data_IF_453871660539
#
_entry.id   IF_453871660539
#
_cell.length_a   1.000
_cell.length_b   1.000
_cell.length_c   1.000
_cell.angle_alpha   90.00
_cell.angle_beta   90.00
_cell.angle_gamma   90.00
#
_symmetry.space_group_name_H-M   'P 1'
#
loop_
_entity.id
_entity.type
_entity.pdbx_description
1 polymer ?
#
# COMPACT_ATOMS: atom_id res chain seq x y z
N UNK A 1 -24.66 -8.82 -20.73
CA UNK A 1 -25.28 -7.84 -19.72
C UNK A 1 -24.55 -6.61 -19.95
N UNK A 2 -25.32 -5.91 -19.78
CA UNK A 2 -25.13 -4.76 -19.50
C UNK A 2 -24.12 -3.74 -18.39
N UNK A 3 -23.13 -3.27 -18.84
CA UNK A 3 -22.88 -2.07 -17.23
C UNK A 3 -23.53 -0.80 -17.23
N UNK A 4 -24.09 -0.18 -16.19
CA UNK A 4 -24.66 0.92 -16.00
C UNK A 4 -23.92 1.93 -14.53
N UNK A 5 -23.38 2.87 -14.86
CA UNK A 5 -22.29 3.86 -14.21
C UNK A 5 -23.69 5.07 -13.80
N UNK A 6 -24.32 4.58 -12.70
CA UNK A 6 -25.52 5.85 -12.35
C UNK A 6 -24.73 6.72 -11.46
N UNK A 7 -23.32 6.79 -11.11
CA UNK A 7 -22.49 7.54 -10.30
C UNK A 7 -21.74 8.72 -10.53
N UNK A 8 -21.23 9.52 -9.94
CA UNK A 8 -20.49 10.74 -10.47
C UNK A 8 -18.43 9.74 -10.32
N UNK A 9 -18.85 9.09 -10.17
CA UNK A 9 -17.13 8.45 -9.57
C UNK A 9 -17.32 7.09 -10.99
N UNK A 10 -15.76 7.69 -11.47
CA UNK A 10 -15.34 7.02 -12.76
C UNK A 10 -15.07 5.49 -12.03
N UNK A 11 -15.62 4.63 -13.15
CA UNK A 11 -15.64 2.75 -12.67
C UNK A 11 -15.83 2.29 -14.63
N UNK A 12 -15.34 0.86 -14.14
CA UNK A 12 -15.20 0.10 -15.48
C UNK A 12 -15.33 -1.45 -14.75
N UNK A 13 -16.28 -2.01 -15.64
CA UNK A 13 -16.14 -3.35 -15.66
C UNK A 13 -15.72 -4.21 -16.73
N UNK A 14 -15.28 -5.59 -16.25
CA UNK A 14 -14.79 -6.29 -16.81
C UNK A 14 -14.79 -7.29 -16.84
N UNK A 15 -14.21 -8.05 -17.74
CA UNK A 15 -14.35 -9.39 -17.64
C UNK A 15 -12.88 -10.40 -16.47
N UNK A 16 -13.17 -11.61 -15.84
CA UNK A 16 -12.37 -12.10 -15.41
C UNK A 16 -12.43 -14.02 -15.00
N UNK A 17 -11.61 -14.62 -15.15
CA UNK A 17 -11.62 -16.06 -14.81
C UNK A 17 -10.84 -16.64 -13.45
N UNK A 18 -10.90 -17.84 -12.54
CA UNK A 18 -10.51 -17.98 -11.34
C UNK A 18 -9.52 -19.27 -12.72
N UNK A 19 -8.79 -20.03 -11.30
CA UNK A 19 -7.92 -21.15 -11.87
C UNK A 19 -9.12 -22.22 -12.04
N UNK A 20 -10.25 -22.28 -11.69
CA UNK A 20 -11.30 -23.37 -12.30
C UNK A 20 -11.74 -23.02 -13.92
N UNK A 21 -11.72 -21.94 -14.43
CA UNK A 21 -11.76 -21.43 -15.22
C UNK A 21 -13.59 -20.87 -14.94
N UNK A 22 -13.77 -20.51 -14.41
CA UNK A 22 -15.42 -19.83 -13.72
C UNK A 22 -15.07 -18.29 -14.16
N UNK A 23 -16.01 -18.38 -14.78
CA UNK A 23 -16.24 -16.61 -14.81
C UNK A 23 -16.86 -15.45 -13.99
N UNK A 24 -16.00 -14.93 -13.99
CA UNK A 24 -16.89 -13.62 -12.87
C UNK A 24 -16.49 -12.22 -13.52
N UNK A 25 -17.80 -11.44 -13.04
CA UNK A 25 -17.48 -9.61 -13.64
C UNK A 25 -17.19 -9.16 -12.40
N UNK A 26 -15.79 -7.84 -12.87
CA UNK A 26 -14.88 -7.89 -11.85
C UNK A 26 -15.86 -6.18 -12.21
N UNK A 27 -16.51 -5.14 -11.08
CA UNK A 27 -16.18 -3.86 -11.19
C UNK A 27 -15.67 -2.97 -10.17
N UNK A 28 -14.60 -1.71 -11.18
CA UNK A 28 -14.17 -1.02 -9.96
C UNK A 28 -14.38 0.38 -10.07
N UNK A 29 -14.76 0.92 -9.24
CA UNK A 29 -15.11 2.79 -8.95
C UNK A 29 -13.64 2.64 -7.77
N UNK A 30 -13.39 4.09 -8.43
CA UNK A 30 -11.93 4.84 -7.84
C UNK A 30 -13.54 6.42 -7.09
N UNK A 31 -12.92 6.41 -6.37
CA UNK A 31 -13.37 7.76 -5.99
C UNK A 31 -11.98 8.69 -5.30
N UNK A 32 -12.13 10.05 -5.73
CA UNK A 32 -11.06 11.02 -5.35
C UNK A 32 -11.45 11.42 -4.29
N UNK A 33 -10.97 11.86 -3.07
CA UNK A 33 -10.79 12.65 -2.38
C UNK A 33 -10.29 14.05 -1.62
N UNK A 34 -10.16 14.62 -1.39
CA UNK A 34 -9.67 15.67 -0.24
C UNK A 34 -10.22 16.04 0.81
N UNK A 35 -9.45 17.12 1.66
CA UNK A 35 -9.90 17.13 3.07
C UNK A 35 -10.25 18.57 3.59
N UNK A 36 -11.15 18.72 4.73
CA UNK A 36 -11.38 20.05 5.27
C UNK A 36 -10.62 20.17 6.21
N UNK A 37 -10.61 21.50 6.74
CA UNK A 37 -9.94 21.80 8.19
C UNK A 37 -10.06 20.83 9.07
N UNK A 38 -11.02 19.90 9.20
CA UNK A 38 -11.34 18.61 10.57
C UNK A 38 -10.39 17.76 9.84
N UNK A 39 -10.13 17.75 8.91
CA UNK A 39 -9.51 16.27 8.15
C UNK A 39 -10.55 15.05 7.96
N UNK A 40 -12.27 15.80 7.60
CA UNK A 40 -12.72 14.97 6.84
C UNK A 40 -12.63 14.56 5.74
N UNK A 41 -12.83 13.26 5.23
CA UNK A 41 -12.63 13.26 3.54
C UNK A 41 -13.67 13.69 2.66
N UNK A 42 -13.89 14.71 1.71
CA UNK A 42 -14.47 15.08 1.16
C UNK A 42 -14.37 14.41 -0.38
N UNK A 43 -15.10 15.02 -1.44
CA UNK A 43 -15.18 14.48 -2.92
C UNK A 43 -13.96 15.37 -3.20
N UNK A 44 -13.22 15.47 -4.21
CA UNK A 44 -12.41 16.40 -5.01
C UNK A 44 -13.21 16.74 -5.99
N UNK A 45 -12.93 17.97 -6.66
CA UNK A 45 -13.64 18.38 -7.50
C UNK A 45 -13.31 17.31 -9.08
N UNK A 46 -12.00 17.59 -9.15
CA UNK A 46 -11.84 16.32 -10.24
C UNK A 46 -11.84 14.77 -9.69
N UNK A 47 -12.01 13.80 -10.50
CA UNK A 47 -11.78 12.35 -10.16
C UNK A 47 -10.82 11.83 -10.86
N UNK A 48 -10.05 10.72 -10.29
CA UNK A 48 -8.97 10.77 -11.12
C UNK A 48 -9.80 8.98 -11.58
N UNK A 49 -9.64 8.72 -12.70
CA UNK A 49 -10.25 7.24 -13.12
C UNK A 49 -9.22 6.24 -12.84
N UNK A 50 -9.97 5.10 -13.18
CA UNK A 50 -9.29 3.75 -12.77
C UNK A 50 -7.77 3.55 -13.41
N UNK A 51 -6.82 3.47 -12.48
CA UNK A 51 -5.54 3.38 -12.55
C UNK A 51 -5.04 2.20 -13.97
N UNK A 52 -5.75 2.09 -15.30
CA UNK A 52 -5.19 1.14 -16.39
C UNK A 52 -3.96 0.57 -16.31
N UNK A 53 -2.98 0.73 -15.60
CA UNK A 53 -1.49 0.33 -15.45
C UNK A 53 -1.02 1.07 -14.27
N UNK A 54 0.36 -0.02 -13.57
CA UNK A 54 0.76 0.57 -13.30
C UNK A 54 1.52 1.87 -13.72
N UNK A 55 1.62 2.44 -12.28
CA UNK A 55 1.81 4.44 -12.30
C UNK A 55 4.12 4.24 -11.64
N UNK A 56 4.47 3.76 -12.66
CA UNK A 56 5.84 4.26 -12.22
C UNK A 56 6.25 5.58 -11.34
N UNK A 57 6.98 5.39 -10.91
CA UNK A 57 8.02 6.77 -10.36
C UNK A 57 8.66 7.39 -11.07
N UNK A 58 9.87 6.98 -11.68
CA UNK A 58 10.03 7.47 -12.99
C UNK A 58 9.64 6.46 -14.14
N UNK A 59 8.94 7.60 -15.26
CA UNK A 59 8.12 6.71 -16.37
C UNK A 59 9.45 6.27 -17.20
N UNK A 60 10.69 6.73 -17.60
CA UNK A 60 11.67 6.41 -17.96
C UNK A 60 12.25 4.85 -17.69
N UNK A 61 12.40 4.95 -16.06
CA UNK A 61 13.01 3.97 -15.46
C UNK A 61 12.16 2.61 -14.87
N UNK A 62 12.30 1.50 -15.41
CA UNK A 62 11.65 0.24 -15.44
C UNK A 62 11.95 -0.38 -13.75
N UNK A 63 13.22 0.47 -13.29
CA UNK A 63 13.55 0.06 -11.95
C UNK A 63 13.30 0.93 -10.89
N UNK A 64 12.36 1.97 -11.06
CA UNK A 64 11.75 3.34 -10.19
C UNK A 64 10.91 2.96 -9.03
N UNK A 65 10.24 1.68 -9.30
CA UNK A 65 9.55 1.13 -8.55
C UNK A 65 8.20 1.83 -9.08
N UNK A 66 6.94 1.40 -8.51
CA UNK A 66 5.69 2.22 -8.84
C UNK A 66 5.21 2.58 -7.67
N UNK A 67 4.17 4.10 -7.55
CA UNK A 67 3.60 4.52 -7.09
C UNK A 67 1.90 4.49 -6.77
N UNK A 68 1.67 2.99 -7.53
CA UNK A 68 -0.02 2.62 -7.63
C UNK A 68 0.47 1.42 -8.75
N UNK A 69 -0.14 0.54 -8.47
CA UNK A 69 -0.44 -0.69 -9.36
C UNK A 69 -1.80 -0.53 -9.69
N UNK A 70 -2.11 -1.16 -11.11
CA UNK A 70 -3.55 -0.75 -11.91
C UNK A 70 -4.67 -1.92 -11.10
N UNK A 71 -5.65 -1.11 -11.07
CA UNK A 71 -7.05 -1.22 -10.73
C UNK A 71 -7.48 -2.48 -11.13
N UNK A 72 -6.79 -3.28 -12.19
CA UNK A 72 -7.70 -4.43 -12.60
C UNK A 72 -6.97 -5.54 -12.10
N UNK A 73 -6.59 -5.64 -11.22
CA UNK A 73 -6.41 -6.68 -10.53
C UNK A 73 -7.90 -7.46 -10.27
N UNK A 74 -8.17 -8.47 -10.55
CA UNK A 74 -9.32 -9.25 -10.73
C UNK A 74 -9.89 -9.35 -9.13
N UNK A 75 -9.24 -10.07 -8.25
CA UNK A 75 -9.41 -9.67 -6.60
C UNK A 75 -8.29 -9.45 -5.54
N UNK A 76 -8.40 -8.70 -4.81
CA UNK A 76 -7.61 -8.66 -3.44
C UNK A 76 -8.19 -9.44 -2.31
N UNK A 77 -7.26 -10.15 -1.75
CA UNK A 77 -8.38 -10.87 -0.46
C UNK A 77 -8.12 -9.91 0.57
N UNK A 78 -7.29 -8.88 0.63
CA UNK A 78 -6.79 -7.45 1.86
C UNK A 78 -7.03 -6.48 1.44
N UNK A 79 -7.29 -5.43 2.20
CA UNK A 79 -7.64 -4.13 1.91
C UNK A 79 -5.69 -3.46 1.94
N UNK A 80 -5.15 -2.56 0.39
CA UNK A 80 -4.16 -2.24 1.02
C UNK A 80 -3.84 -0.72 1.33
N UNK A 81 -3.08 -0.31 1.91
CA UNK A 81 -3.12 1.18 2.23
C UNK A 81 -1.89 1.61 2.23
N UNK A 82 -1.69 2.45 1.15
CA UNK A 82 -0.36 2.69 0.67
C UNK A 82 -0.43 4.36 0.61
N UNK A 83 0.96 5.21 1.54
CA UNK A 83 1.35 5.90 1.40
C UNK A 83 2.16 6.54 0.15
N UNK A 84 2.05 7.63 -0.28
CA UNK A 84 3.21 8.61 -1.11
C UNK A 84 3.20 9.85 -1.06
N UNK A 85 4.39 10.13 -0.79
CA UNK A 85 4.87 11.40 -0.68
C UNK A 85 6.09 11.60 -0.28
N UNK A 86 6.68 12.45 1.60
CA UNK A 86 7.43 12.70 1.86
C UNK A 86 7.32 12.34 3.25
N UNK A 87 8.48 11.76 4.20
CA UNK A 87 8.33 12.15 5.78
C UNK A 87 8.99 13.41 6.36
N UNK A 88 8.44 14.13 7.17
CA UNK A 88 9.00 15.41 7.71
C UNK A 88 9.81 15.18 8.73
N UNK A 89 10.70 16.09 9.22
CA UNK A 89 11.67 15.88 10.51
C UNK A 89 10.58 16.88 11.40
N UNK A 90 10.28 16.43 12.98
CA UNK A 90 9.55 17.02 13.49
C UNK A 90 9.96 18.68 14.28
N UNK A 91 8.99 19.23 14.80
CA UNK A 91 9.15 20.84 14.32
C UNK A 91 10.54 20.92 15.88
N UNK A 92 11.40 21.57 15.54
CA UNK A 92 12.40 21.45 16.81
C UNK A 92 13.51 20.30 17.00
N UNK A 93 13.32 19.46 15.89
CA UNK A 93 14.67 18.43 15.93
C UNK A 93 15.03 17.95 14.52
N UNK A 94 15.25 19.47 14.08
CA UNK A 94 15.77 19.36 12.65
C UNK A 94 17.97 18.79 13.13
N UNK A 95 18.07 19.40 14.03
CA UNK A 95 19.53 18.51 14.58
C UNK A 95 19.68 17.33 14.57
N UNK A 96 18.91 16.55 14.95
CA UNK A 96 19.13 15.18 15.03
C UNK A 96 18.99 14.32 13.82
N UNK A 97 19.82 13.33 13.61
CA UNK A 97 19.96 12.10 12.21
C UNK A 97 18.94 11.35 12.25
N UNK A 98 17.93 11.50 12.82
CA UNK A 98 17.05 10.63 13.11
C UNK A 98 15.27 11.01 13.71
N UNK A 99 14.41 10.44 13.09
CA UNK A 99 12.69 10.63 13.66
C UNK A 99 12.26 9.56 13.25
N UNK A 100 11.25 9.36 13.49
CA UNK A 100 10.33 8.60 13.63
C UNK A 100 8.97 8.68 12.44
N UNK A 101 8.73 7.95 11.33
CA UNK A 101 7.05 8.59 10.88
C UNK A 101 6.29 7.51 11.08
N UNK A 102 5.09 7.49 11.37
CA UNK A 102 4.10 6.46 11.17
C UNK A 102 2.38 6.82 11.05
N UNK A 103 2.19 5.38 10.97
CA UNK A 103 0.73 5.26 10.28
C UNK A 103 -0.09 4.51 11.52
N UNK A 104 -1.25 4.85 11.70
CA UNK A 104 -2.09 4.38 12.33
C UNK A 104 -3.49 4.51 11.93
N UNK A 105 -4.07 3.00 11.27
CA UNK A 105 -5.22 2.89 10.94
C UNK A 105 -6.40 2.15 11.85
N UNK A 106 -7.49 2.60 12.50
CA UNK A 106 -8.25 2.52 13.37
C UNK A 106 -9.98 2.68 13.32
N UNK A 107 -10.53 2.00 13.67
CA UNK A 107 -12.14 2.02 13.55
C UNK A 107 -12.39 3.07 14.68
N UNK A 108 -13.89 3.32 14.25
CA UNK A 108 -14.22 4.64 15.60
C UNK A 108 -14.53 3.86 16.74
N UNK A 109 -13.88 4.97 17.87
CA UNK A 109 -14.47 4.39 19.15
C UNK A 109 -16.10 4.56 19.36
N UNK A 110 -16.64 3.66 19.87
CA UNK A 110 -18.16 3.45 20.58
C UNK A 110 -18.69 3.65 21.71
N UNK A 111 -19.39 4.78 21.87
CA UNK A 111 -19.88 4.91 23.47
C UNK A 111 -21.60 4.57 23.22
N UNK A 112 -21.60 3.08 23.83
CA UNK A 112 -22.99 2.81 24.05
C UNK A 112 -24.08 3.83 24.96
N UNK A 113 -24.26 4.59 24.98
CA UNK A 113 -25.57 5.29 25.62
C UNK A 113 -26.23 4.73 26.20
N UNK A 114 -26.73 4.68 27.70
CA UNK A 114 -27.34 4.05 28.92
C UNK A 114 -28.82 4.76 28.06
N UNK A 115 -29.47 3.64 28.24
CA UNK A 115 -30.82 3.46 27.92
C UNK A 115 -31.55 4.42 28.97
N UNK A 116 -32.24 5.56 28.41
CA UNK A 116 -32.89 6.35 29.71
C UNK A 116 -34.20 5.84 30.16
N UNK A 117 -33.87 5.18 31.87
CA UNK A 117 -34.56 5.16 32.73
C UNK A 117 -36.19 5.41 32.67
N UNK A 118 -37.26 5.00 32.57
CA UNK A 118 -38.80 5.14 32.14
C UNK A 118 -38.84 5.80 33.78
N UNK A 119 -39.44 7.52 33.29
CA UNK A 119 -40.07 7.32 35.23
C UNK A 119 -40.61 6.69 35.65
N UNK A 120 -40.55 5.85 36.82
CA UNK A 120 -40.97 5.29 37.52
C UNK A 120 -42.52 6.59 38.21
N UNK A 121 -43.81 6.09 38.42
CA UNK A 121 -44.54 6.69 39.11
C UNK A 121 -44.32 6.29 40.56
N UNK A 122 -43.28 5.48 40.96
CA UNK A 122 -43.25 5.57 42.23
C UNK A 122 -42.02 5.46 42.27
N UNK A 123 -41.83 6.76 43.72
CA UNK A 123 -40.69 7.64 44.22
C UNK A 123 -39.34 6.21 44.83
N UNK A 124 -39.73 5.31 45.75
CA UNK A 124 -39.22 4.57 45.79
C UNK A 124 -38.50 3.87 44.91
N UNK A 125 -39.13 3.54 43.90
CA UNK A 125 -38.27 2.99 42.55
C UNK A 125 -37.33 3.40 41.94
N UNK A 126 -37.81 4.75 41.75
CA UNK A 126 -36.07 5.73 41.02
C UNK A 126 -35.80 5.93 41.99
N UNK A 127 -35.92 5.60 43.29
CA UNK A 127 -33.67 5.61 43.97
C UNK A 127 -33.16 4.23 43.89
N UNK A 128 -33.87 2.87 43.50
CA UNK A 128 -33.42 1.56 43.13
C UNK A 128 -32.69 1.81 41.82
N UNK A 129 -32.66 3.01 41.05
CA UNK A 129 -32.54 2.86 39.55
C UNK A 129 -31.44 3.75 39.09
N UNK A 130 -31.21 4.66 40.63
CA UNK A 130 -29.38 5.63 40.52
C UNK A 130 -28.80 5.18 40.19
N UNK A 131 -28.97 3.35 40.06
CA UNK A 131 -27.42 2.94 40.15
C UNK A 131 -26.65 2.43 39.16
N UNK A 132 -27.69 2.15 38.07
CA UNK A 132 -27.46 1.71 36.67
C UNK A 132 -27.39 1.77 35.02
N UNK A 133 -27.30 3.18 35.39
CA UNK A 133 -27.53 3.32 33.92
C UNK A 133 -26.11 4.18 33.59
N UNK A 134 -24.84 3.70 33.08
CA UNK A 134 -23.97 4.16 32.60
C UNK A 134 -23.40 4.19 31.64
N UNK A 135 -23.06 5.51 30.40
CA UNK A 135 -22.28 5.54 29.05
C UNK A 135 -21.20 3.68 29.24
N UNK A 136 -21.20 3.51 27.99
CA UNK A 136 -19.93 2.29 28.42
C UNK A 136 -19.34 3.10 26.86
N UNK A 137 -18.12 3.27 27.51
CA UNK A 137 -17.05 4.15 26.20
C UNK A 137 -15.90 2.56 26.03
N UNK A 138 -16.18 2.36 24.55
CA UNK A 138 -15.08 1.39 24.05
C UNK A 138 -14.42 2.18 22.81
N UNK A 139 -12.98 1.55 23.05
CA UNK A 139 -12.11 2.32 22.05
C UNK A 139 -12.11 1.68 20.97
N UNK A 140 -11.96 1.86 19.63
CA UNK A 140 -11.94 1.09 18.57
C UNK A 140 -10.48 0.42 18.47
N UNK A 141 -10.97 -0.49 16.75
CA UNK A 141 -9.68 -1.28 16.81
C UNK A 141 -8.88 -1.06 16.02
N UNK A 142 -7.19 -1.38 16.81
CA UNK A 142 -6.32 -0.69 15.78
C UNK A 142 -6.59 -2.06 14.57
N UNK A 143 -5.99 -1.49 13.29
CA UNK A 143 -6.18 -2.26 11.95
C UNK A 143 -4.30 -2.63 11.76
N UNK A 144 -4.38 -1.43 11.97
CA UNK A 144 -2.62 -0.72 11.13
C UNK A 144 -2.26 0.45 12.27
N UNK A 145 -0.88 -0.44 12.38
CA UNK A 145 0.04 0.53 13.52
C UNK A 145 1.62 0.06 12.66
N UNK A 146 2.13 0.54 11.74
CA UNK A 146 3.27 0.91 11.52
C UNK A 146 4.23 2.04 11.61
N UNK A 147 5.33 1.96 12.50
CA UNK A 147 6.29 2.89 12.40
C UNK A 147 7.54 2.60 12.00
N UNK A 148 8.63 3.34 11.35
CA UNK A 148 9.60 3.19 10.56
C UNK A 148 10.52 4.34 11.24
N UNK A 149 11.58 3.86 10.99
CA UNK A 149 12.61 5.21 11.20
C UNK A 149 13.36 5.54 9.98
N UNK A 150 12.93 6.87 9.80
CA UNK A 150 13.87 8.00 9.03
C UNK A 150 15.15 8.29 9.21
N UNK A 151 16.46 7.62 8.39
CA UNK A 151 17.78 8.40 8.92
C UNK A 151 18.22 9.53 8.07
N UNK A 152 19.28 10.61 8.63
CA UNK A 152 19.68 11.50 7.48
C UNK A 152 20.11 10.69 6.83
N UNK A 153 20.96 11.00 5.61
CA UNK A 153 21.67 10.70 4.32
C UNK A 153 22.79 10.20 4.70
N UNK A 154 23.31 8.88 4.70
CA UNK A 154 24.48 8.30 5.68
C UNK A 154 25.23 7.32 4.38
N UNK A 155 26.75 7.49 4.19
CA UNK A 155 27.42 7.24 3.22
C UNK A 155 28.41 6.38 3.75
N UNK A 156 29.16 5.26 3.31
CA UNK A 156 30.36 4.56 3.76
C UNK A 156 31.50 4.91 2.48
N UNK A 157 32.66 5.58 2.99
CA UNK A 157 33.82 5.52 2.24
C UNK A 157 34.18 4.65 2.88
N UNK A 158 35.60 4.28 1.41
CA UNK A 158 36.64 3.00 1.64
C UNK A 158 37.48 4.21 1.81
N UNK A 159 38.31 3.62 3.28
CA UNK A 159 39.13 4.31 3.98
C UNK A 159 40.81 3.44 3.70
N UNK A 160 40.79 2.28 2.79
CA UNK A 160 41.53 1.50 2.57
C UNK A 160 42.75 1.92 1.82
N UNK A 161 44.05 1.54 2.14
CA UNK A 161 45.27 2.16 1.75
C UNK A 161 46.03 0.77 1.35
N UNK A 162 45.38 -0.41 1.41
CA UNK A 162 46.14 -1.85 1.78
C UNK A 162 45.34 -2.96 1.10
N UNK A 163 44.32 -2.48 -0.06
CA UNK A 163 44.26 -3.72 -0.98
C UNK A 163 42.40 -3.98 -0.23
N UNK A 164 42.22 -4.01 0.77
CA UNK A 164 41.22 -4.65 1.03
C UNK A 164 40.07 -3.17 1.98
N UNK A 165 38.70 -3.09 1.11
CA UNK A 165 38.15 -2.38 1.40
C UNK A 165 37.70 -2.31 3.02
N UNK A 166 37.11 -0.52 3.70
CA UNK A 166 37.57 -1.07 5.17
C UNK A 166 36.60 0.63 5.08
N UNK A 167 35.59 0.48 5.57
CA UNK A 167 34.06 1.38 5.29
C UNK A 167 33.88 2.21 6.46
N UNK A 168 34.14 3.61 6.48
CA UNK A 168 33.71 4.39 7.52
C UNK A 168 32.97 5.17 7.09
N UNK A 169 31.40 5.11 7.94
CA UNK A 169 30.46 6.03 8.17
C UNK A 169 30.15 7.32 8.34
N UNK A 170 30.02 8.34 7.36
CA UNK A 170 30.05 9.43 7.24
C UNK A 170 27.99 10.05 7.09
N UNK A 171 27.86 10.74 7.99
CA UNK A 171 26.58 10.99 8.05
C UNK A 171 25.96 12.87 7.78
N UNK A 172 25.34 12.63 6.96
CA UNK A 172 24.57 14.60 6.38
C UNK A 172 23.66 15.14 7.28
N UNK A 173 23.85 15.95 7.88
CA UNK A 173 22.66 17.02 7.95
C UNK A 173 21.43 16.18 7.40
N UNK A 174 20.36 16.12 8.48
CA UNK A 174 18.99 15.64 8.48
C UNK A 174 18.02 17.11 7.00
N UNK A 175 17.57 16.34 5.93
CA UNK A 175 16.98 16.87 4.59
C UNK A 175 15.97 17.72 5.39
N UNK A 176 15.08 18.91 4.98
CA UNK A 176 13.90 19.04 5.50
C UNK A 176 12.48 18.33 5.24
N UNK A 177 12.79 17.36 4.30
CA UNK A 177 12.04 16.01 3.96
C UNK A 177 12.70 14.91 3.39
N UNK A 178 12.50 13.97 3.30
CA UNK A 178 12.42 12.84 2.70
C UNK A 178 12.18 11.62 1.96
N UNK A 179 12.24 11.13 0.98
CA UNK A 179 11.36 10.53 -0.35
C UNK A 179 10.77 9.57 0.38
N UNK A 180 9.64 9.03 0.57
CA UNK A 180 8.97 7.91 0.74
C UNK A 180 8.94 6.59 -0.41
N UNK A 181 9.69 7.14 -1.36
CA UNK A 181 9.85 6.35 -2.77
C UNK A 181 10.91 5.20 -1.95
N UNK A 182 10.48 3.90 -3.11
CA UNK A 182 11.72 2.84 -2.67
C UNK A 182 13.17 3.24 -2.99
N UNK A 183 13.54 3.92 -3.38
CA UNK A 183 14.99 4.55 -3.48
C UNK A 183 15.31 5.04 -2.35
N UNK A 184 14.52 5.17 -1.12
CA UNK A 184 15.00 5.34 0.51
C UNK A 184 14.88 4.27 1.05
N UNK A 185 14.51 3.08 0.76
CA UNK A 185 14.17 2.19 1.39
C UNK A 185 15.86 1.08 0.90
N UNK A 186 15.76 0.17 1.53
CA UNK A 186 17.65 -0.67 1.54
C UNK A 186 17.16 -1.48 0.20
N UNK A 187 18.34 -1.81 -1.01
CA UNK A 187 18.13 -2.36 -2.12
C UNK A 187 19.10 -1.69 -2.88
N UNK A 188 18.57 -2.01 -4.55
CA UNK A 188 19.04 -0.83 -5.18
C UNK A 188 19.75 -2.02 -6.28
N UNK A 189 20.97 -1.69 -7.15
CA UNK A 189 21.73 -2.50 -8.00
C UNK A 189 22.87 -2.09 -8.22
N UNK A 190 23.54 -3.40 -8.77
CA UNK A 190 24.76 -3.16 -8.99
C UNK A 190 25.67 -3.43 -10.42
N UNK A 191 26.14 -2.47 -10.97
CA UNK A 191 26.39 -2.77 -12.38
C UNK A 191 27.84 -2.97 -12.98
N UNK A 192 28.42 -3.11 -13.93
CA UNK A 192 29.92 -2.79 -14.48
C UNK A 192 29.67 -2.77 -16.52
N UNK A 193 30.14 -1.41 -16.58
CA UNK A 193 30.04 -1.05 -18.22
C UNK A 193 31.35 -1.91 -18.67
N UNK A 194 30.88 -2.27 -20.06
CA UNK A 194 31.82 -2.86 -21.20
C UNK A 194 33.24 -2.05 -21.18
N UNK A 195 34.49 -2.71 -21.39
CA UNK A 195 35.55 -2.08 -21.04
C UNK A 195 36.33 -1.74 -19.60
N UNK A 196 35.69 -1.86 -18.50
CA UNK A 196 36.25 -1.59 -17.21
C UNK A 196 36.77 -2.92 -17.24
N UNK A 197 38.36 -2.60 -16.99
CA UNK A 197 39.56 -3.72 -15.92
C UNK A 197 39.19 -4.97 -15.03
N UNK A 198 37.62 -4.58 -14.44
CA UNK A 198 37.59 -5.69 -13.31
C UNK A 198 36.70 -6.68 -14.09
N UNK A 199 36.39 -6.54 -15.09
CA UNK A 199 35.62 -7.90 -15.67
C UNK A 199 36.46 -9.07 -16.77
N UNK A 200 37.74 -8.94 -16.64
CA UNK A 200 38.57 -9.90 -16.67
C UNK A 200 38.68 -10.85 -15.51
N UNK A 201 38.47 -10.45 -14.29
CA UNK A 201 38.31 -10.90 -13.19
C UNK A 201 37.14 -12.10 -12.76
N UNK A 202 35.89 -11.65 -13.49
CA UNK A 202 35.01 -12.17 -13.59
C UNK A 202 34.23 -13.20 -14.25
N UNK A 203 34.20 -14.16 -13.60
CA UNK A 203 33.32 -15.53 -14.35
C UNK A 203 32.58 -15.15 -15.23
N UNK A 204 32.76 -15.83 -17.00
CA UNK A 204 31.96 -15.49 -18.11
C UNK A 204 30.60 -16.03 -17.83
N UNK A 205 29.75 -16.70 -16.90
CA UNK A 205 28.88 -17.12 -16.65
C UNK A 205 28.21 -16.48 -15.63
N UNK A 206 28.74 -15.47 -15.15
CA UNK A 206 28.80 -14.38 -14.65
C UNK A 206 28.37 -12.95 -15.02
N UNK A 207 28.96 -12.90 -15.89
CA UNK A 207 28.37 -11.62 -17.17
C UNK A 207 27.20 -11.84 -18.11
N UNK A 208 26.82 -10.29 -18.71
CA UNK A 208 25.69 -10.86 -19.43
C UNK A 208 26.02 -11.05 -20.62
N UNK A 209 25.68 -12.22 -21.45
CA UNK A 209 25.91 -12.67 -22.87
C UNK A 209 25.96 -11.18 -23.70
N UNK A 210 27.11 -11.01 -24.79
CA UNK A 210 27.07 -9.94 -25.66
C UNK A 210 26.31 -9.61 -26.43
N UNK A 211 25.00 -10.74 -26.52
CA UNK A 211 24.01 -10.79 -27.78
C UNK A 211 22.74 -10.29 -26.71
N UNK A 212 23.01 -10.13 -25.46
CA UNK A 212 21.71 -9.58 -24.50
C UNK A 212 22.36 -7.73 -24.23
N UNK A 213 23.21 -7.33 -24.53
CA UNK A 213 23.96 -6.04 -24.32
C UNK A 213 22.61 -5.11 -24.51
N UNK A 214 22.17 -5.60 -25.71
CA UNK A 214 21.12 -4.59 -26.34
C UNK A 214 19.79 -4.30 -25.69
N UNK A 215 19.21 -5.69 -24.71
CA UNK A 215 18.42 -5.53 -24.26
C UNK A 215 18.24 -5.24 -23.29
N UNK A 216 19.29 -4.64 -22.20
CA UNK A 216 19.15 -3.93 -20.46
C UNK A 216 19.44 -2.50 -21.07
N UNK A 217 17.84 -2.27 -20.87
CA UNK A 217 17.37 -0.93 -20.40
C UNK A 217 17.31 -0.68 -19.08
N UNK A 218 18.72 0.05 -18.93
CA UNK A 218 18.22 0.69 -17.47
C UNK A 218 18.49 2.50 -17.32
N UNK A 219 17.92 2.97 -16.98
CA UNK A 219 17.75 4.79 -17.21
C UNK A 219 19.05 5.61 -17.86
N UNK A 220 19.18 6.82 -18.10
CA UNK A 220 19.53 6.46 -19.68
C UNK A 220 21.03 7.58 -19.64
N UNK A 221 21.74 7.02 -18.48
CA UNK A 221 23.43 7.42 -18.18
C UNK A 221 24.89 6.46 -18.17
N UNK A 222 23.60 5.12 -18.79
CA UNK A 222 25.02 4.00 -18.57
C UNK A 222 25.38 3.80 -20.04
N UNK A 223 26.41 3.12 -20.10
CA UNK A 223 26.97 2.62 -21.49
C UNK A 223 26.43 1.22 -21.26
N UNK A 224 27.66 -0.07 -22.30
CA UNK A 224 26.83 -0.76 -22.50
C UNK A 224 27.20 -1.83 -21.34
N UNK A 225 26.21 -2.27 -20.67
CA UNK A 225 26.49 -2.89 -19.29
C UNK A 225 26.79 -4.59 -19.73
N UNK A 226 27.91 -4.99 -19.12
CA UNK A 226 28.34 -6.39 -18.90
C UNK A 226 28.23 -7.20 -18.21
N UNK A 227 28.03 -6.45 -16.84
CA UNK A 227 27.26 -7.41 -15.51
C UNK A 227 26.38 -6.24 -14.82
N UNK A 228 25.32 -6.84 -14.60
CA UNK A 228 24.50 -6.56 -13.86
C UNK A 228 23.83 -6.96 -12.69
N UNK A 229 23.19 -7.05 -11.33
CA UNK A 229 23.11 -7.77 -10.34
C UNK A 229 22.18 -6.80 -9.28
N UNK A 230 20.78 -7.02 -9.58
CA UNK A 230 19.66 -6.00 -8.71
C UNK A 230 19.62 -6.84 -7.60
N UNK A 231 18.94 -6.05 -6.89
CA UNK A 231 18.36 -6.62 -5.10
C UNK A 231 16.92 -7.37 -5.65
N UNK A 232 16.64 -8.33 -5.09
CA UNK A 232 15.52 -8.94 -5.45
C UNK A 232 14.28 -8.54 -4.67
N UNK A 233 14.96 -7.57 -3.40
CA UNK A 233 13.71 -7.73 -2.67
C UNK A 233 13.04 -5.82 -3.45
N UNK A 234 14.19 -4.87 -3.50
CA UNK A 234 13.79 -3.84 -3.89
C UNK A 234 15.08 -3.03 -5.05
N UNK A 235 14.76 -3.39 -6.37
CA UNK A 235 15.77 -3.08 -7.04
C UNK A 235 15.96 -1.87 -7.63
N UNK A 236 14.92 -0.66 -7.33
CA UNK A 236 14.64 0.81 -7.00
C UNK A 236 15.63 1.15 -5.69
N UNK A 237 15.59 0.39 -4.72
CA UNK A 237 16.37 0.67 -3.53
C UNK A 237 17.80 1.14 -3.38
N UNK A 238 18.47 1.73 -2.33
CA UNK A 238 19.48 2.23 -2.13
C UNK A 238 20.50 1.46 -1.29
N UNK A 239 22.09 1.18 -1.23
CA UNK A 239 22.50 0.72 0.07
C UNK A 239 22.70 -0.90 -0.47
N UNK A 240 22.80 -1.63 -1.81
CA UNK A 240 22.90 -2.59 -2.05
C UNK A 240 24.32 -2.87 -2.87
N UNK A 241 25.13 -3.85 -2.32
CA UNK A 241 25.97 -3.69 -3.31
C UNK A 241 26.43 -5.67 -3.27
N UNK A 242 26.26 -5.75 -5.30
CA UNK A 242 26.31 -7.32 -4.79
C UNK A 242 27.99 -7.79 -4.70
N UNK A 243 27.84 -9.03 -4.02
CA UNK A 243 29.46 -9.68 -3.81
C UNK A 243 30.16 -9.25 -4.57
N UNK A 244 30.12 -9.96 -5.99
CA UNK A 244 31.01 -9.70 -7.40
C UNK A 244 31.78 -8.56 -7.51
N UNK A 245 30.56 -7.30 -7.41
CA UNK A 245 30.73 -5.89 -7.83
C UNK A 245 31.83 -5.49 -6.50
N UNK A 246 31.28 -5.85 -5.33
CA UNK A 246 31.64 -5.51 -4.11
C UNK A 246 33.23 -5.68 -4.07
N UNK A 247 33.40 -6.79 -4.33
CA UNK A 247 34.68 -7.66 -4.11
C UNK A 247 35.79 -6.99 -5.45
N UNK A 248 35.39 -6.87 -6.29
CA UNK A 248 36.13 -6.38 -7.61
C UNK A 248 36.33 -4.65 -7.79
N UNK A 249 35.41 -4.27 -7.66
CA UNK A 249 35.08 -2.80 -7.65
C UNK A 249 35.54 -1.93 -6.32
N UNK A 250 35.77 -2.64 -5.36
CA UNK A 250 35.97 -1.88 -4.25
C UNK A 250 35.28 -0.52 -3.92
N UNK A 251 33.49 -0.13 -4.22
CA UNK A 251 33.46 0.79 -4.55
C UNK A 251 33.72 2.47 -3.51
N UNK A 252 34.09 3.44 -3.98
CA UNK A 252 34.54 3.90 -2.87
C UNK A 252 33.80 4.40 -1.87
N UNK A 253 32.14 4.78 -2.00
CA UNK A 253 31.28 4.95 -1.68
C UNK A 253 30.16 4.41 -1.85
N UNK A 254 29.71 3.94 -0.59
CA UNK A 254 28.24 3.89 -0.54
C UNK A 254 27.53 4.52 0.07
N UNK A 255 26.08 5.12 -0.80
CA UNK A 255 24.87 5.64 -0.30
C UNK A 255 24.26 4.23 0.53
N UNK A 256 23.72 5.02 1.74
CA UNK A 256 22.90 3.76 2.20
C UNK A 256 21.45 4.52 2.04
N UNK A 257 20.06 3.64 2.62
CA UNK A 257 18.71 4.29 3.11
C UNK A 257 18.82 4.85 3.74
N UNK A 258 17.32 5.89 3.82
CA UNK A 258 17.17 6.41 4.83
C UNK A 258 15.53 5.52 5.95
N UNK A 259 14.71 5.12 5.03
CA UNK A 259 13.64 4.00 5.75
C UNK A 259 14.30 2.87 6.00
N UNK A 260 14.33 2.33 7.62
CA UNK A 260 14.23 1.36 8.42
C UNK A 260 13.19 0.65 9.61
N UNK A 261 13.05 -0.76 9.42
CA UNK A 261 12.33 -0.88 10.91
C UNK A 261 13.08 -0.37 11.95
N UNK A 262 13.03 0.12 13.01
CA UNK A 262 12.90 0.94 14.16
C UNK A 262 14.20 -0.15 15.28
N UNK A 263 14.09 -1.60 14.64
CA UNK A 263 14.76 -2.41 15.99
C UNK A 263 16.11 -3.23 14.44
N UNK A 264 16.12 -2.47 13.01
CA UNK A 264 16.88 -2.89 12.68
C UNK A 264 17.40 -1.30 11.71
N UNK A 265 18.22 -1.25 11.78
CA UNK A 265 18.74 0.10 11.46
C UNK A 265 20.07 -0.25 10.64
N UNK A 266 20.44 0.10 9.04
CA UNK A 266 21.47 -0.13 8.52
C UNK A 266 22.70 0.42 9.23
N UNK A 267 23.74 -0.80 9.16
CA UNK A 267 24.95 -0.35 10.04
C UNK A 267 26.00 -0.71 8.42
N UNK A 268 27.49 -0.48 8.99
CA UNK A 268 28.81 -1.37 8.53
C UNK A 268 28.85 -2.46 8.66
N UNK A 269 28.42 -3.26 9.38
CA UNK A 269 28.41 -4.25 9.87
C UNK A 269 27.55 -5.35 9.06
N UNK A 270 26.41 -4.88 8.60
CA UNK A 270 25.01 -5.05 7.74
C UNK A 270 25.31 -5.17 6.29
N UNK A 271 25.69 -4.01 5.97
CA UNK A 271 26.25 -4.33 4.61
C UNK A 271 27.35 -4.99 4.55
N UNK A 272 28.40 -5.15 5.30
CA UNK A 272 29.40 -6.23 4.99
C UNK A 272 29.11 -7.33 4.74
N UNK A 273 28.23 -7.83 5.55
CA UNK A 273 27.65 -9.31 5.41
C UNK A 273 26.77 -9.28 4.19
N UNK A 274 25.95 -8.63 3.65
CA UNK A 274 25.19 -8.25 2.26
C UNK A 274 26.29 -8.67 1.01
N UNK A 275 27.47 -7.62 1.25
CA UNK A 275 28.74 -7.65 0.25
C UNK A 275 29.26 -9.29 0.18
N UNK A 276 28.69 -10.07 1.30
CA UNK A 276 29.52 -11.22 1.55
C UNK A 276 28.99 -12.55 1.36
N UNK A 277 27.41 -12.14 0.85
CA UNK A 277 26.16 -12.87 0.77
C UNK A 277 26.05 -13.78 1.85
N UNK A 278 26.30 -12.95 3.14
CA UNK A 278 26.29 -14.10 4.81
C UNK A 278 24.84 -13.30 5.63
N UNK A 279 24.50 -12.71 5.16
CA UNK A 279 22.96 -12.42 5.52
C UNK A 279 22.42 -13.21 5.18
N UNK A 280 21.11 -13.63 6.40
CA UNK A 280 19.97 -14.57 6.40
C UNK A 280 19.01 -13.78 5.41
N UNK A 281 18.15 -14.67 4.90
CA UNK A 281 16.81 -14.48 4.38
C UNK A 281 15.67 -13.30 5.18
N UNK A 282 15.56 -14.10 6.61
CA UNK A 282 14.80 -13.18 6.93
C UNK A 282 15.24 -12.45 7.96
N UNK A 283 16.27 -11.64 8.09
CA UNK A 283 16.86 -10.75 8.40
C UNK A 283 17.08 -9.45 6.87
N UNK A 284 17.41 -9.71 5.75
CA UNK A 284 17.07 -9.23 4.90
C UNK A 284 16.39 -8.56 4.56
N UNK A 285 15.18 -9.83 4.27
CA UNK A 285 13.69 -9.74 4.12
C UNK A 285 13.45 -8.15 4.83
N UNK A 286 13.66 -7.52 6.02
CA UNK A 286 13.48 -6.51 6.73
C UNK A 286 14.26 -5.94 6.64
N UNK A 287 15.13 -5.29 5.97
CA UNK A 287 16.05 -4.22 5.28
C UNK A 287 15.08 -3.69 4.91
N UNK A 288 14.25 -3.78 4.05
CA UNK A 288 13.36 -3.09 2.43
C UNK A 288 12.04 -2.99 3.87
N UNK A 289 12.20 -1.28 3.98
CA UNK A 289 10.90 -0.89 4.83
C UNK A 289 10.48 0.00 3.52
N UNK A 290 9.36 0.27 4.19
CA UNK A 290 8.72 1.68 3.42
C UNK A 290 6.93 1.81 3.55
N UNK A 291 6.54 2.99 3.06
CA UNK A 291 4.90 2.97 3.35
C UNK A 291 3.83 2.54 1.81
N UNK A 292 4.81 2.76 0.52
CA UNK A 292 4.18 2.59 -0.82
C UNK A 292 4.20 1.67 -1.23
N UNK A 293 4.05 1.29 -2.35
CA UNK A 293 3.84 -0.16 -3.28
C UNK A 293 5.35 -1.15 -2.81
N UNK A 294 5.55 -2.38 -2.66
CA UNK A 294 6.15 -3.50 -2.59
C UNK A 294 5.90 -4.21 -4.07
N UNK A 295 7.12 -4.00 -4.72
CA UNK A 295 7.22 -4.52 -6.28
C UNK A 295 6.79 -6.00 -6.54
N UNK A 296 6.41 -6.23 -7.68
CA UNK A 296 5.78 -7.66 -8.22
C UNK A 296 6.83 -8.78 -8.14
N UNK A 297 8.11 -8.07 -8.51
CA UNK A 297 9.86 -8.72 -8.44
C UNK A 297 9.89 -9.36 -6.55
N UNK A 298 9.11 -8.82 -6.09
CA UNK A 298 9.82 -8.85 -4.47
C UNK A 298 9.44 -10.54 -3.93
N UNK A 299 10.56 -10.91 -3.32
CA UNK A 299 10.34 -12.90 -3.25
C UNK A 299 8.97 -13.20 -2.31
N UNK A 300 8.69 -12.34 -1.49
CA UNK A 300 7.57 -12.74 -1.11
C UNK A 300 6.10 -12.48 -1.81
N UNK A 301 6.41 -11.94 -2.89
CA UNK A 301 5.21 -11.75 -4.01
C UNK A 301 5.48 -12.89 -5.01
N UNK A 302 6.69 -12.99 -5.52
CA UNK A 302 7.19 -14.14 -6.55
C UNK A 302 6.70 -15.44 -6.14
N UNK A 303 6.51 -15.71 -4.54
CA UNK A 303 6.12 -17.23 -3.96
C UNK A 303 4.37 -17.32 -4.34
N UNK A 304 3.74 -16.35 -4.88
CA UNK A 304 2.58 -16.41 -4.80
C UNK A 304 1.76 -16.81 -6.39
N UNK A 305 2.66 -16.51 -7.18
CA UNK A 305 2.84 -16.81 -8.54
C UNK A 305 1.96 -17.93 -8.34
N UNK A 306 2.49 -19.26 -8.22
CA UNK A 306 2.70 -20.56 -8.66
C UNK A 306 3.43 -21.13 -9.69
N UNK A 307 2.68 -22.43 -10.08
CA UNK A 307 4.14 -22.95 -11.34
C UNK A 307 3.85 -22.34 -12.68
N UNK A 308 4.90 -21.92 -12.68
CA UNK A 308 4.90 -21.08 -14.59
C UNK A 308 5.81 -22.14 -14.67
N UNK A 309 5.18 -23.07 -15.31
CA UNK A 309 5.78 -23.73 -16.23
C UNK A 309 5.56 -23.71 -17.65
N UNK A 310 6.12 -24.98 -18.91
CA UNK A 310 5.62 -24.75 -20.06
C UNK A 310 4.27 -24.99 -20.60
N UNK A 311 3.46 -25.96 -19.74
CA UNK A 311 2.21 -26.01 -19.97
C UNK A 311 1.54 -24.77 -20.11
N UNK A 312 1.85 -24.26 -18.75
CA UNK A 312 1.06 -22.99 -18.54
C UNK A 312 1.61 -21.91 -19.56
N UNK A 313 2.21 -21.84 -20.00
CA UNK A 313 2.85 -20.64 -21.00
C UNK A 313 2.46 -20.90 -22.32
N UNK A 314 1.98 -22.40 -22.45
CA UNK A 314 1.46 -22.94 -24.23
C UNK A 314 -0.33 -23.15 -23.82
N UNK A 315 -0.85 -22.52 -22.46
CA UNK A 315 -2.34 -22.84 -22.07
C UNK A 315 -3.19 -21.43 -22.26
N UNK A 316 -3.95 -21.47 -22.48
CA UNK A 316 -5.27 -20.46 -22.51
C UNK A 316 -5.53 -19.94 -21.37
N UNK A 317 -5.07 -20.09 -19.87
CA UNK A 317 -4.85 -20.12 -18.48
C UNK A 317 -4.61 -18.80 -18.32
N UNK A 318 -5.67 -17.90 -17.54
CA UNK A 318 -5.04 -16.71 -17.59
C UNK A 318 -3.97 -16.74 -16.12
N UNK A 319 -4.16 -17.81 -15.28
CA UNK A 319 -3.29 -18.25 -13.96
C UNK A 319 -3.05 -19.29 -14.30
N UNK A 320 -1.61 -19.49 -13.30
CA UNK A 320 -1.09 -20.78 -13.24
C UNK A 320 -1.30 -21.34 -12.38
N UNK A 321 -1.17 -22.58 -11.86
CA UNK A 321 -1.84 -23.60 -11.22
C UNK A 321 -1.13 -23.28 -9.61
N UNK A 322 -1.49 -23.21 -8.78
CA UNK A 322 -1.15 -22.59 -7.56
C UNK A 322 -0.70 -21.08 -7.77
N UNK A 323 -1.43 -20.10 -7.93
CA UNK A 323 -1.72 -18.86 -8.24
C UNK A 323 -2.64 -18.27 -6.69
N UNK A 324 -1.83 -17.37 -6.07
CA UNK A 324 -2.56 -16.89 -4.82
C UNK A 324 -2.99 -15.83 -4.72
N UNK A 325 -4.07 -15.03 -4.98
CA UNK A 325 -4.38 -13.61 -5.50
C UNK A 325 -3.88 -12.81 -4.22
N UNK A 326 -3.45 -13.17 -3.17
CA UNK A 326 -2.89 -12.44 -2.48
C UNK A 326 -1.31 -11.57 -3.25
N UNK A 327 -1.18 -12.25 -4.25
CA UNK A 327 0.00 -11.89 -5.38
C UNK A 327 -0.50 -10.29 -5.34
N UNK A 328 -1.64 -10.03 -5.63
CA UNK A 328 -2.39 -8.38 -5.95
C UNK A 328 -2.26 -7.60 -5.25
N UNK A 329 -2.37 -7.85 -3.84
CA UNK A 329 -1.81 -6.97 -2.44
C UNK A 329 -0.49 -6.70 -2.89
N UNK A 330 -0.71 -5.06 -3.27
CA UNK A 330 0.91 -4.15 -3.29
C UNK A 330 1.59 -3.48 -2.30
N UNK A 331 0.29 -3.39 -0.68
CA UNK A 331 1.17 -2.90 0.41
C UNK A 331 2.43 -3.52 0.67
N UNK A 332 2.77 -3.19 2.03
CA UNK A 332 3.80 -4.31 2.52
C UNK A 332 3.01 -5.06 3.67
N UNK A 333 2.83 -6.00 4.20
CA UNK A 333 1.89 -7.07 4.37
C UNK A 333 1.52 -6.30 6.05
N UNK A 334 2.18 -6.01 6.84
CA UNK A 334 1.87 -4.82 7.69
C UNK A 334 1.19 -3.73 7.83
N UNK A 335 0.73 -3.21 6.73
CA UNK A 335 -0.15 -2.58 5.82
C UNK A 335 -1.31 -2.81 5.28
N UNK A 336 -1.36 -4.00 5.02
CA UNK A 336 -2.66 -4.85 4.94
C UNK A 336 -3.52 -5.07 5.57
N UNK A 337 -4.61 -4.83 5.36
CA UNK A 337 -5.97 -5.49 6.54
C UNK A 337 -7.29 -5.87 6.18
N UNK A 338 -8.12 -6.07 6.71
CA UNK A 338 -9.61 -6.26 6.15
C UNK A 338 -10.27 -5.73 5.32
N UNK A 339 -10.94 -5.75 4.50
CA UNK A 339 -11.73 -4.79 3.86
C UNK A 339 -12.38 -3.55 4.84
N UNK A 340 -12.12 -2.29 4.21
CA UNK A 340 -12.50 -1.48 4.81
C UNK A 340 -13.92 -1.05 4.69
N UNK A 341 -14.34 -0.49 5.80
CA UNK A 341 -16.01 -0.19 5.64
C UNK A 341 -16.61 1.31 5.69
N UNK A 342 -15.50 1.96 5.30
CA UNK A 342 -15.52 3.52 5.92
C UNK A 342 -16.00 4.21 7.20
N UNK A 343 -15.57 4.85 7.65
CA UNK A 343 -15.55 5.32 9.17
C UNK A 343 -14.64 5.66 9.60
N UNK A 344 -13.26 4.49 9.18
CA UNK A 344 -12.05 4.47 9.87
C UNK A 344 -10.90 5.81 10.22
N UNK A 345 -10.44 6.26 11.07
CA UNK A 345 -9.39 7.28 11.48
C UNK A 345 -7.99 6.39 10.69
N UNK A 346 -7.84 7.42 9.90
CA UNK A 346 -6.35 7.49 9.49
C UNK A 346 -5.25 8.52 9.80
N UNK A 347 -4.20 8.38 10.50
CA UNK A 347 -3.23 8.99 11.65
C UNK A 347 -2.21 8.89 10.87
N UNK A 348 -1.48 9.81 10.43
CA UNK A 348 -0.58 10.01 9.94
C UNK A 348 1.00 10.75 10.82
N UNK A 349 2.12 10.47 11.22
CA UNK A 349 2.71 11.47 12.04
C UNK A 349 3.94 11.36 11.10
N UNK A 350 4.29 12.36 10.94
CA UNK A 350 5.25 12.83 10.39
C UNK A 350 5.44 12.91 8.79
N UNK A 351 4.35 12.09 8.09
CA UNK A 351 4.00 11.67 6.94
C UNK A 351 3.05 12.99 6.00
N UNK A 352 3.52 14.32 6.42
CA UNK A 352 2.86 15.18 5.91
C UNK A 352 3.35 16.09 6.30
N UNK A 353 3.51 17.50 5.38
CA UNK A 353 4.04 18.82 5.74
C UNK A 353 3.39 19.37 6.92
N UNK A 354 4.27 20.35 7.88
CA UNK A 354 3.51 21.20 8.87
C UNK A 354 2.88 21.85 9.00
N UNK A 355 2.53 22.57 7.70
CA UNK A 355 1.42 23.22 7.14
C UNK A 355 0.00 23.05 6.20
N UNK A 356 0.14 21.41 6.13
CA UNK A 356 -0.85 20.89 5.49
C UNK A 356 -2.16 21.20 6.52
N UNK A 357 -3.23 21.04 5.54
CA UNK A 357 -4.41 21.03 5.77
C UNK A 357 -5.28 20.37 6.50
N UNK A 358 -5.27 20.84 8.29
CA UNK A 358 -5.89 19.64 9.32
C UNK A 358 -4.32 19.18 10.23
N UNK A 359 -3.65 19.19 9.79
CA UNK A 359 -2.63 19.24 10.24
C UNK A 359 -1.95 19.76 11.50
N UNK A 360 -1.44 19.10 12.78
CA UNK A 360 -1.25 20.03 13.74
C UNK A 360 0.22 19.73 14.44
N UNK A 361 0.25 20.34 15.38
CA UNK A 361 1.88 20.04 16.05
C UNK A 361 1.59 19.38 17.12
N UNK A 362 2.44 17.95 17.55
CA UNK A 362 1.86 17.62 19.20
C UNK A 362 3.01 18.35 20.05
N UNK A 363 2.82 17.74 21.04
CA UNK A 363 3.85 18.45 22.47
C UNK A 363 5.71 17.79 21.86
N UNK A 364 5.79 16.90 21.21
CA UNK A 364 7.03 16.43 20.88
C UNK A 364 7.48 17.11 19.75
N UNK A 365 6.70 17.73 19.12
CA UNK A 365 7.41 18.54 17.55
C UNK A 365 6.59 17.81 16.36
N UNK A 366 6.10 16.69 16.73
CA UNK A 366 5.77 15.63 15.15
C UNK A 366 4.43 16.36 14.61
N UNK A 367 4.74 16.32 13.19
CA UNK A 367 3.32 16.83 12.62
C UNK A 367 2.45 15.65 12.99
N UNK A 368 1.07 15.95 13.25
CA UNK A 368 0.12 15.14 12.97
C UNK A 368 -1.13 15.58 11.94
N UNK A 369 -1.33 14.40 11.05
CA UNK A 369 -3.04 14.65 10.62
C UNK A 369 -3.41 13.81 10.76
N UNK A 370 -5.25 13.64 10.76
CA UNK A 370 -6.08 12.86 11.24
C UNK A 370 -6.83 12.92 10.08
N UNK A 371 -7.13 11.87 9.29
CA UNK A 371 -7.86 11.67 8.51
C UNK A 371 -9.01 10.96 8.43
N UNK A 372 -10.38 11.45 8.69
CA UNK A 372 -11.69 10.41 8.69
C UNK A 372 -12.14 9.71 7.37
N UNK A 373 -12.49 8.81 6.98
CA UNK A 373 -12.87 8.09 5.77
C UNK A 373 -14.47 8.26 5.80
N UNK A 374 -14.90 8.18 4.71
CA UNK A 374 -16.04 8.61 3.90
C UNK A 374 -17.08 7.23 4.81
N UNK A 375 -18.24 7.71 5.20
CA UNK A 375 -19.26 6.70 5.64
C UNK A 375 -19.55 6.33 4.08
N UNK A 376 -19.39 6.14 3.24
CA UNK A 376 -19.74 5.35 2.07
C UNK A 376 -19.99 4.17 1.85
N UNK A 377 -20.92 3.61 1.19
CA UNK A 377 -21.55 2.24 0.55
C UNK A 377 -21.81 2.09 -0.81
N UNK A 378 -20.94 1.51 -1.18
CA UNK A 378 -20.82 1.14 -3.03
C UNK A 378 -21.11 -0.48 -3.24
N UNK A 379 -22.08 -0.52 -3.99
CA UNK A 379 -22.80 -1.56 -4.17
C UNK A 379 -23.42 -2.15 -5.82
N UNK A 380 -23.61 -3.24 -5.95
CA UNK A 380 -23.84 -3.53 -7.47
C UNK A 380 -25.21 -4.00 -7.29
N UNK A 381 -25.76 -2.98 -8.12
CA UNK A 381 -27.63 -3.74 -8.12
C UNK A 381 -27.89 -4.69 -9.14
N UNK A 382 -28.04 -6.05 -9.28
CA UNK A 382 -28.13 -6.60 -10.35
C UNK A 382 -29.39 -6.96 -10.69
N UNK A 383 -29.53 -6.60 -11.97
CA UNK A 383 -31.26 -7.07 -12.35
C UNK A 383 -31.61 -8.21 -13.68
N UNK A 384 -32.44 -8.87 -13.72
CA UNK A 384 -32.46 -9.68 -14.84
C UNK A 384 -33.77 -9.68 -15.40
N UNK A 385 -34.05 -9.88 -16.88
CA UNK A 385 -35.47 -9.97 -17.36
C UNK A 385 -36.18 -11.13 -17.12
N UNK A 386 -35.84 -12.23 -16.84
CA UNK A 386 -36.47 -13.28 -15.97
C UNK A 386 -36.97 -12.98 -15.20
N UNK A 387 -38.64 -12.98 -14.68
CA UNK A 387 -39.23 -12.93 -13.80
C UNK A 387 -38.77 -13.81 -12.31
N UNK A 388 -38.47 -15.07 -12.72
CA UNK A 388 -37.89 -16.05 -11.66
C UNK A 388 -36.53 -15.49 -11.33
N UNK A 389 -35.34 -14.59 -11.40
CA UNK A 389 -34.80 -13.87 -10.83
C UNK A 389 -34.63 -13.05 -10.32
N UNK A 390 -34.30 -13.18 -8.69
CA UNK A 390 -34.60 -11.72 -7.51
C UNK A 390 -33.38 -11.00 -7.85
N UNK A 391 -34.17 -9.95 -8.06
CA UNK A 391 -33.07 -8.74 -8.35
C UNK A 391 -31.88 -8.68 -7.07
N UNK A 392 -30.96 -8.65 -6.88
CA UNK A 392 -30.09 -8.86 -5.85
C UNK A 392 -28.58 -7.66 -5.28
N UNK A 393 -28.15 -6.98 -4.29
CA UNK A 393 -27.57 -6.15 -4.33
C UNK A 393 -26.50 -6.83 -3.91
N UNK A 394 -24.77 -6.56 -4.50
CA UNK A 394 -23.88 -7.03 -4.31
C UNK A 394 -23.24 -6.18 -3.60
N UNK A 395 -22.85 -6.40 -2.09
CA UNK A 395 -21.51 -5.25 -1.85
C UNK A 395 -19.93 -4.76 -2.60
N UNK A 396 -19.79 -3.60 -2.76
CA UNK A 396 -18.53 -4.01 -3.06
C UNK A 396 -17.66 -3.41 -2.05
N UNK A 397 -16.06 -4.01 -1.77
CA UNK A 397 -15.27 -4.12 -0.80
C UNK A 397 -13.88 -2.88 -1.37
N UNK A 398 -14.48 -1.89 -0.48
CA UNK A 398 -12.87 -1.10 -0.20
C UNK A 398 -11.46 -1.78 -0.37
N UNK A 399 -10.56 -2.10 -0.66
CA UNK A 399 -9.67 -2.76 -1.13
C UNK A 399 -8.35 -2.00 -1.64
N UNK A 400 -8.23 -0.92 -1.78
CA UNK A 400 -7.10 -0.20 -1.67
C UNK A 400 -7.60 1.21 -1.03
N UNK A 401 -6.39 1.88 -0.43
CA UNK A 401 -6.73 3.09 0.28
C UNK A 401 -5.14 3.93 0.01
N UNK A 402 -5.42 4.96 -1.05
CA UNK A 402 -4.00 5.49 -1.66
C UNK A 402 -3.66 6.76 -1.02
N UNK A 403 -2.83 7.31 0.08
CA UNK A 403 -2.63 8.53 0.12
C UNK A 403 -1.57 9.27 0.09
N UNK A 404 -1.88 10.81 -0.56
CA UNK A 404 -0.81 11.54 -1.27
C UNK A 404 -1.06 12.70 -0.12
N UNK A 405 -0.64 12.59 1.13
CA UNK A 405 -0.83 13.98 1.63
C UNK A 405 -0.13 15.47 1.01
N UNK A 406 0.99 15.07 0.24
CA UNK A 406 2.10 16.00 -0.32
C UNK A 406 0.93 16.62 -1.43
N UNK A 407 -0.15 16.03 -1.89
CA UNK A 407 -1.01 16.36 -2.91
C UNK A 407 -2.20 16.89 -2.33
N UNK A 408 -2.33 16.59 -1.47
CA UNK A 408 -3.94 17.37 -0.48
C UNK A 408 -4.99 15.92 -1.26
N UNK A 409 -4.47 14.65 -1.40
CA UNK A 409 -5.21 13.69 -2.46
C UNK A 409 -5.89 12.22 -1.43
N UNK A 410 -6.56 11.34 -1.30
CA UNK A 410 -6.95 10.39 -0.81
C UNK A 410 -7.73 9.61 -2.47
N UNK A 411 -7.39 8.46 -2.86
CA UNK A 411 -7.61 7.31 -3.92
C UNK A 411 -8.67 6.72 -3.02
N UNK A 412 -9.74 6.07 -3.48
CA UNK A 412 -10.46 4.73 -2.47
C UNK A 412 -10.91 3.67 -3.89
N UNK A 413 -10.64 2.63 -3.61
CA UNK A 413 -10.62 2.05 -5.02
C UNK A 413 -11.97 0.39 -3.74
N UNK A 414 -12.76 0.96 -4.48
CA UNK A 414 -13.65 -0.33 -4.38
C UNK A 414 -14.10 -1.43 -5.22
N UNK A 415 -14.08 -2.92 -5.11
CA UNK A 415 -14.18 -3.45 -5.74
C UNK A 415 -15.36 -4.54 -5.58
N UNK A 416 -16.16 -4.83 -6.73
CA UNK A 416 -17.42 -6.02 -6.57
C UNK A 416 -17.12 -7.00 -7.73
N UNK A 417 -17.51 -8.02 -7.18
CA UNK A 417 -17.79 -9.44 -8.03
C UNK A 417 -18.81 -9.58 -7.90
N UNK A 418 -18.97 -10.01 -9.67
CA UNK A 418 -20.25 -11.02 -10.04
C UNK A 418 -20.25 -12.12 -10.61
N UNK A 419 -20.36 -13.30 -9.55
CA UNK A 419 -20.23 -14.42 -9.80
C UNK A 419 -20.97 -15.04 -11.41
N UNK A 420 -20.78 -15.65 -12.25
CA UNK A 420 -21.46 -15.72 -13.59
C UNK A 420 -23.17 -16.78 -13.15
N UNK A 421 -23.23 -17.18 -12.14
CA UNK A 421 -24.27 -17.83 -11.86
C UNK A 421 -25.30 -16.79 -11.72
N UNK A 422 -25.38 -15.56 -11.39
CA UNK A 422 -26.29 -14.80 -11.27
C UNK A 422 -26.76 -14.11 -12.52
N UNK A 423 -25.97 -14.27 -13.72
CA UNK A 423 -26.66 -14.14 -15.15
C UNK A 423 -27.49 -13.02 -15.33
N UNK A 424 -26.98 -11.54 -14.95
CA UNK A 424 -27.69 -10.43 -14.38
C UNK A 424 -27.63 -10.12 -16.56
N UNK A 425 -28.84 -8.98 -16.90
CA UNK A 425 -29.16 -8.63 -18.09
C UNK A 425 -28.31 -7.06 -17.55
N UNK A 426 -28.18 -6.53 -16.48
CA UNK A 426 -28.09 -5.52 -16.45
C UNK A 426 -27.13 -5.27 -15.20
N UNK A 427 -25.82 -4.72 -14.95
CA UNK A 427 -25.12 -4.34 -13.57
C UNK A 427 -25.30 -3.03 -13.37
N UNK A 428 -25.91 -2.75 -12.14
CA UNK A 428 -26.22 -1.35 -11.82
C UNK A 428 -25.27 -0.79 -10.60
N UNK A 429 -23.97 -0.16 -11.03
CA UNK A 429 -23.25 0.49 -9.98
C UNK A 429 -23.74 1.58 -9.26
N UNK A 430 -24.39 1.74 -7.61
CA UNK A 430 -24.45 2.40 -7.18
C UNK A 430 -24.05 2.72 -5.72
N UNK A 431 -24.11 4.35 -5.40
CA UNK A 431 -23.21 4.43 -4.31
C UNK A 431 -24.31 5.27 -3.22
N UNK A 432 -24.45 5.16 -1.54
CA UNK A 432 -25.07 5.67 -0.85
C UNK A 432 -24.50 6.26 0.61
N UNK A 433 -24.66 6.81 1.57
CA UNK A 433 -24.03 7.24 2.58
C UNK A 433 -25.02 6.26 3.84
N UNK A 434 -24.28 5.97 4.30
CA UNK A 434 -24.78 5.17 5.43
C UNK A 434 -25.98 5.66 6.34
N UNK A 435 -26.08 6.70 6.67
CA UNK A 435 -27.01 7.65 6.80
C UNK A 435 -28.24 7.56 5.97
N UNK A 436 -28.19 7.35 4.79
CA UNK A 436 -28.87 6.80 3.65
C UNK A 436 -29.91 5.53 3.99
N UNK A 437 -28.51 4.81 4.51
CA UNK A 437 -29.11 3.06 3.98
C UNK A 437 -29.55 3.49 5.44
N UNK A 438 -29.32 3.92 6.78
CA UNK A 438 -30.02 3.91 7.99
C UNK A 438 -31.64 3.79 7.70
N UNK A 439 -32.07 5.38 7.03
CA UNK A 439 -32.75 6.14 7.13
C UNK A 439 -34.01 4.80 6.20
N UNK A 440 -33.22 3.91 5.15
CA UNK A 440 -34.03 3.31 3.90
C UNK A 440 -34.32 2.00 4.83
N UNK A 441 -33.42 1.70 5.67
CA UNK A 441 -33.82 0.77 6.47
C UNK A 441 -34.89 0.65 7.80
N UNK A 442 -34.69 1.97 8.61
CA UNK A 442 -35.99 2.19 9.34
C UNK A 442 -37.36 2.67 8.57
N UNK A 443 -37.16 3.15 7.21
CA UNK A 443 -38.28 2.93 6.76
C UNK A 443 -38.85 1.53 6.15
N UNK A 444 -38.27 0.42 5.86
CA UNK A 444 -38.50 -0.85 4.92
C UNK A 444 -39.16 -1.46 6.70
N UNK A 445 -38.23 -1.61 7.69
CA UNK A 445 -38.80 -1.92 8.67
C UNK A 445 -40.22 -1.38 9.55
N UNK A 446 -40.23 -0.40 9.26
CA UNK A 446 -41.63 0.31 9.91
C UNK A 446 -43.01 -0.08 8.96
N UNK A 447 -42.36 -0.18 7.31
CA UNK A 447 -43.63 -0.74 6.51
C UNK A 447 -43.78 -2.17 6.61
N UNK A 448 -42.49 -3.09 6.79
CA UNK A 448 -42.94 -4.82 6.79
C UNK A 448 -42.83 -5.35 7.74
N UNK A 449 -42.65 -5.19 9.19
CA UNK A 449 -42.17 -6.07 10.03
C UNK A 449 -41.39 -7.01 10.32
N UNK A 450 -40.39 -7.06 8.95
CA UNK A 450 -40.12 -8.27 8.29
C UNK A 450 -38.42 -7.95 8.59
N UNK A 451 -37.17 -8.19 8.78
CA UNK A 451 -36.32 -8.69 8.56
C UNK A 451 -35.31 -8.98 7.23
N UNK A 452 -35.35 -8.56 6.35
CA UNK A 452 -34.93 -8.30 5.06
C UNK A 452 -33.80 -7.80 4.87
N UNK A 453 -32.39 -8.51 5.34
CA UNK A 453 -30.58 -7.71 5.33
C UNK A 453 -30.75 -7.49 3.76
N UNK A 454 -30.72 -6.49 2.66
CA UNK A 454 -29.95 -6.38 1.62
C UNK A 454 -28.92 -6.68 1.25
N UNK A 455 -28.09 -5.94 2.32
CA UNK A 455 -26.86 -5.90 2.46
C UNK A 455 -25.88 -6.74 3.91
N UNK A 456 -25.32 -7.73 4.02
CA UNK A 456 -24.55 -8.55 4.83
C UNK A 456 -22.96 -8.74 4.54
#
# INVERSE_FOLDING_TARGET
MKFTNTTIHPALAFEGSDQLKQKFYVVVMRQTHTWNEQGLLVLADEQDPPCMKDQLIDPDDLMSGATEESDLARYKPKCDVIINGHAYPPKHRQNQDSFTASIKLQTPDYVTLAQPVAASKYAFVAQSIKNKAQDHYKAGQVLIDKTLTILSPRYLLNDSITGNAHYKMHIDPMPSKVSLDPSSSFGGYSLIEEGHSALKYINKDELIPEQEHDSIKLNPYHGTIAYLQADGFNPAGTGYSAPIYHKYMQPPRIKLSQIHYPDLLISESIVNQVARGKLDYDRYNRLVAGFGVRAKSHPERVKLVGEVDKDFANSEDIYPQGFDFAYWNSAYLNQQTEFLTGNEWLTLTNLCAPDAIAATINNKGDTVLRLYLPETIAYLALTSKDPQMIATELPMRLDTVIVSPDRQKVNLVWRGLVIEDYQPDEITLKVMSRDEQTKLNEQYYTQTSQIVRPLA
#
